data_IF_203248679474
#
_entry.id   IF_203248679474
#
_cell.length_a   1.000
_cell.length_b   1.000
_cell.length_c   1.000
_cell.angle_alpha   90.00
_cell.angle_beta   90.00
_cell.angle_gamma   90.00
#
_symmetry.space_group_name_H-M   'P 1'
#
loop_
_entity.id
_entity.type
_entity.pdbx_description
1 polymer ?
#
# COMPACT_ATOMS: atom_id res chain seq x y z
N UNK A 1 -1.33 16.86 -22.33
CA UNK A 1 -0.09 16.26 -21.24
C UNK A 1 -0.16 15.86 -20.66
N UNK A 2 0.09 14.96 -19.99
CA UNK A 2 -0.05 13.90 -18.82
C UNK A 2 -0.12 14.54 -17.51
N UNK A 3 -0.99 14.72 -16.51
CA UNK A 3 -1.08 15.10 -15.23
C UNK A 3 -0.24 14.45 -14.18
N UNK A 4 0.67 13.27 -15.25
CA UNK A 4 1.75 12.51 -14.00
C UNK A 4 3.08 13.74 -13.72
N UNK A 5 3.30 14.56 -14.61
CA UNK A 5 4.60 15.48 -14.91
C UNK A 5 4.40 16.25 -13.26
N UNK A 6 3.49 16.44 -12.74
CA UNK A 6 3.41 17.63 -11.79
C UNK A 6 3.06 17.26 -10.02
N UNK A 7 2.82 15.71 -10.14
CA UNK A 7 2.16 15.04 -8.72
C UNK A 7 3.17 14.09 -8.49
N UNK A 8 3.66 14.64 -7.33
CA UNK A 8 4.22 13.50 -5.65
C UNK A 8 3.41 12.26 -7.09
N UNK A 9 4.27 11.50 -6.79
CA UNK A 9 4.15 9.49 -6.91
C UNK A 9 4.37 9.08 -5.60
N UNK A 10 2.72 8.66 -5.41
CA UNK A 10 3.33 7.91 -3.80
C UNK A 10 1.82 6.56 -4.15
N UNK A 11 2.35 5.13 -3.11
CA UNK A 11 1.87 4.32 -3.51
C UNK A 11 0.19 3.96 -2.80
N UNK A 12 0.35 4.50 -1.80
CA UNK A 12 -0.85 4.60 -1.08
C UNK A 12 -1.19 6.21 0.11
N UNK A 13 -2.14 5.88 0.43
CA UNK A 13 -2.64 6.87 1.61
C UNK A 13 -1.63 7.26 2.59
N UNK A 14 -1.44 8.63 3.01
CA UNK A 14 -0.64 8.59 4.10
C UNK A 14 0.63 8.19 3.68
N UNK A 15 1.08 8.14 2.51
CA UNK A 15 3.12 8.27 2.67
C UNK A 15 3.00 9.85 1.48
N UNK A 16 2.10 10.76 1.40
CA UNK A 16 2.53 11.50 1.03
C UNK A 16 3.69 12.79 1.26
N UNK A 17 4.78 13.24 0.75
CA UNK A 17 6.18 13.60 1.05
C UNK A 17 5.05 15.35 1.72
N UNK A 18 4.59 15.69 0.70
CA UNK A 18 4.07 17.32 1.31
C UNK A 18 2.70 17.70 1.31
N UNK A 19 2.37 18.90 2.02
CA UNK A 19 1.19 19.50 1.91
C UNK A 19 0.24 19.43 0.48
N UNK A 20 -1.00 19.46 0.46
CA UNK A 20 -1.54 19.17 -0.68
C UNK A 20 -1.31 18.31 -2.07
N UNK A 21 -0.14 17.37 -1.30
CA UNK A 21 0.05 15.99 -2.61
C UNK A 21 -0.28 15.15 -2.43
N UNK A 22 -1.22 14.79 -1.45
CA UNK A 22 -2.78 13.79 -1.35
C UNK A 22 -3.43 13.99 -3.00
N UNK A 23 -4.31 12.90 -3.04
CA UNK A 23 -4.82 12.51 -4.03
C UNK A 23 -6.12 13.55 -4.37
N UNK A 24 -6.84 14.06 -3.45
CA UNK A 24 -7.54 14.98 -3.61
C UNK A 24 -6.49 16.09 -3.43
N UNK A 25 -5.32 16.72 -3.33
CA UNK A 25 -4.49 17.60 -2.75
C UNK A 25 -4.99 18.38 -1.97
N UNK A 26 -6.37 18.01 -0.72
CA UNK A 26 -6.59 18.62 0.69
C UNK A 26 -6.09 18.28 1.85
N UNK A 27 -4.69 17.48 1.69
CA UNK A 27 -3.88 16.89 3.12
C UNK A 27 -3.08 18.17 3.24
N UNK A 28 -3.32 18.75 4.88
CA UNK A 28 -2.73 19.30 5.09
C UNK A 28 -1.06 19.39 5.52
N UNK A 29 -0.59 18.16 5.75
CA UNK A 29 0.62 18.08 5.74
C UNK A 29 1.06 16.73 5.41
N UNK A 30 2.53 16.54 5.47
CA UNK A 30 2.99 15.13 5.06
C UNK A 30 2.42 13.56 5.82
N UNK A 31 1.95 12.90 5.10
CA UNK A 31 1.32 11.83 5.39
C UNK A 31 0.45 11.93 6.09
N UNK A 32 -0.52 12.76 5.76
CA UNK A 32 -1.88 12.85 5.86
C UNK A 32 -2.93 13.02 4.49
N UNK A 33 -2.27 12.18 3.34
CA UNK A 33 -2.68 12.12 2.22
C UNK A 33 -3.93 11.03 1.96
N UNK A 34 -5.25 11.67 1.48
CA UNK A 34 -6.40 10.62 0.94
C UNK A 34 -6.31 8.92 0.26
N UNK A 35 -4.77 9.12 -0.66
CA UNK A 35 -5.46 8.36 -1.91
C UNK A 35 -4.09 8.13 -2.05
N UNK A 36 -3.24 6.98 -2.91
CA UNK A 36 -2.50 7.15 -3.57
C UNK A 36 -2.56 7.97 -5.29
N UNK A 37 -1.32 8.82 -5.31
CA UNK A 37 -1.15 9.47 -6.59
C UNK A 37 -0.59 8.66 -7.78
N UNK A 38 0.66 7.46 -7.51
CA UNK A 38 0.70 6.51 -8.23
C UNK A 38 -0.29 6.15 -9.13
N UNK A 39 0.28 5.64 -10.56
CA UNK A 39 -0.59 5.20 -11.35
C UNK A 39 -0.79 3.91 -10.92
N UNK A 40 -1.84 3.30 -11.12
CA UNK A 40 -2.38 2.07 -10.34
C UNK A 40 -2.07 0.86 -10.98
N UNK A 41 -1.44 -0.27 -11.11
CA UNK A 41 -1.38 -1.66 -11.79
C UNK A 41 -1.68 -2.68 -11.05
N UNK A 42 -2.31 -3.89 -11.60
CA UNK A 42 -2.38 -4.89 -10.97
C UNK A 42 -1.07 -5.96 -10.68
N UNK A 43 -0.19 -5.91 -11.96
CA UNK A 43 0.90 -6.71 -12.40
C UNK A 43 2.07 -6.23 -11.80
N UNK A 44 3.23 -7.34 -11.56
CA UNK A 44 4.49 -6.95 -11.64
C UNK A 44 5.24 -6.36 -12.82
N UNK A 45 6.03 -5.47 -12.31
CA UNK A 45 6.78 -4.56 -13.80
C UNK A 45 5.72 -3.97 -14.46
N UNK A 46 4.38 -3.29 -14.08
CA UNK A 46 3.89 -2.97 -15.02
C UNK A 46 3.67 -0.70 -14.54
N UNK A 47 4.74 -1.26 -13.15
CA UNK A 47 4.68 -0.07 -12.82
C UNK A 47 5.32 1.57 -13.41
N UNK A 48 5.14 2.70 -13.65
CA UNK A 48 5.15 3.32 -14.62
C UNK A 48 6.67 4.50 -14.18
N UNK A 49 7.04 4.21 -13.17
CA UNK A 49 8.19 4.89 -12.53
C UNK A 49 8.77 4.44 -11.16
N UNK A 50 9.37 4.58 -10.66
CA UNK A 50 10.55 4.73 -9.35
C UNK A 50 9.35 4.89 -8.45
N UNK A 51 9.46 3.90 -6.76
CA UNK A 51 8.73 4.37 -6.36
C UNK A 51 6.89 4.14 -6.18
N UNK A 52 7.27 3.29 -7.07
CA UNK A 52 5.13 2.84 -7.56
C UNK A 52 5.19 1.27 -7.43
N UNK A 53 6.35 0.44 -6.75
CA UNK A 53 6.07 -1.07 -6.62
C UNK A 53 6.59 -1.68 -5.16
N UNK A 54 6.35 -2.99 -4.90
CA UNK A 54 6.85 -3.51 -4.02
C UNK A 54 5.80 -4.17 -2.62
N UNK A 55 4.22 -4.00 -3.33
CA UNK A 55 3.50 -3.88 -2.69
C UNK A 55 2.53 -5.17 -2.17
N UNK A 56 3.78 -6.43 -1.82
CA UNK A 56 3.33 -7.38 -1.28
C UNK A 56 3.11 -8.96 -1.92
N UNK A 57 2.64 -8.72 -3.19
CA UNK A 57 2.24 -9.83 -4.19
C UNK A 57 3.21 -9.76 -5.47
N UNK A 58 3.55 -10.66 -6.25
CA UNK A 58 4.43 -11.01 -7.56
C UNK A 58 5.89 -10.46 -7.38
N UNK A 59 6.72 -11.05 -6.47
CA UNK A 59 8.13 -10.66 -6.75
C UNK A 59 9.23 -11.23 -5.27
N UNK A 60 10.51 -10.87 -4.92
CA UNK A 60 10.99 -11.32 -3.81
C UNK A 60 10.72 -11.05 -2.32
N UNK A 61 11.05 -11.55 -1.40
CA UNK A 61 10.83 -11.79 0.09
C UNK A 61 11.50 -10.02 -0.04
N UNK A 62 12.43 -9.86 -0.62
CA UNK A 62 13.35 -8.55 -0.51
C UNK A 62 12.41 -7.01 -1.13
N UNK A 63 11.92 -7.74 -1.84
CA UNK A 63 10.86 -6.30 -2.65
C UNK A 63 9.65 -6.20 -1.62
N UNK A 64 9.37 -7.67 -1.07
CA UNK A 64 7.93 -7.41 -0.27
C UNK A 64 8.74 -6.36 1.55
N UNK A 65 9.87 -6.44 1.53
CA UNK A 65 10.20 -5.69 2.94
C UNK A 65 10.24 -4.37 2.71
N UNK A 66 10.08 -3.64 1.27
CA UNK A 66 10.26 -2.22 0.83
C UNK A 66 9.08 -1.83 -0.30
N UNK A 67 7.71 -1.87 0.71
CA UNK A 67 6.73 -1.70 -0.08
C UNK A 67 6.89 0.14 -0.65
N UNK A 68 6.79 0.50 -1.75
CA UNK A 68 6.63 1.84 -2.57
C UNK A 68 8.10 1.99 -2.69
N UNK A 69 9.41 1.42 -2.87
CA UNK A 69 10.81 1.57 -2.68
C UNK A 69 11.41 1.02 -3.86
N UNK A 70 10.56 0.72 -5.21
CA UNK A 70 11.08 0.36 -6.17
C UNK A 70 12.33 1.46 -7.15
N UNK A 71 13.18 0.89 -7.62
CA UNK A 71 14.43 1.83 -8.25
C UNK A 71 13.76 2.44 -9.63
N UNK A 72 13.46 1.84 -10.21
CA UNK A 72 13.06 2.00 -12.18
C UNK A 72 11.54 1.67 -12.27
N UNK A 73 11.46 2.35 -13.30
CA UNK A 73 10.30 1.70 -14.26
C UNK A 73 10.23 0.43 -14.15
N UNK A 74 8.98 -0.41 -14.65
CA UNK A 74 9.06 -1.58 -14.82
C UNK A 74 9.72 -2.51 -13.52
N UNK A 75 10.22 -1.61 -12.53
CA UNK A 75 10.55 -3.04 -11.43
C UNK A 75 9.62 -2.68 -10.38
N UNK A 76 9.83 -3.75 -9.32
CA UNK A 76 8.71 -3.94 -8.30
C UNK A 76 7.39 -4.98 -8.18
N UNK A 77 6.27 -5.12 -7.26
CA UNK A 77 6.05 -6.16 -6.95
C UNK A 77 3.83 -5.02 -7.50
N UNK A 78 3.25 -6.06 -7.56
CA UNK A 78 2.25 -5.47 -8.04
C UNK A 78 1.49 -4.71 -6.93
N UNK A 79 0.26 -3.75 -7.62
CA UNK A 79 -0.81 -3.42 -6.18
C UNK A 79 -1.64 -1.77 -5.62
N UNK A 80 -0.94 -0.72 -6.53
CA UNK A 80 -1.10 0.09 -6.43
C UNK A 80 -2.56 0.74 -6.61
N UNK A 81 -3.35 1.39 -5.35
CA UNK A 81 -2.95 1.55 -4.25
C UNK A 81 -2.96 0.40 -2.95
N UNK A 82 -2.11 0.13 -2.09
CA UNK A 82 -1.48 -0.44 -1.44
C UNK A 82 -3.26 -0.63 -0.63
N UNK A 83 -4.03 -1.36 -0.45
CA UNK A 83 -5.47 -1.27 -0.08
C UNK A 83 -4.42 -1.86 1.77
N UNK A 84 -5.84 -1.98 2.93
CA UNK A 84 -5.88 -2.26 4.05
C UNK A 84 -5.74 -4.03 4.30
N UNK A 85 -6.58 -4.41 3.12
CA UNK A 85 -6.32 -5.86 2.31
C UNK A 85 -5.49 -6.48 2.22
N UNK A 86 -4.13 -6.11 1.53
CA UNK A 86 -3.05 -6.20 0.75
C UNK A 86 -1.96 -7.19 1.94
N UNK A 87 -1.70 -8.56 1.24
CA UNK A 87 -0.72 -9.21 2.62
C UNK A 87 0.65 -9.54 1.91
N UNK A 88 1.56 -9.52 2.51
CA UNK A 88 3.07 -10.17 1.89
C UNK A 88 2.66 -11.92 1.54
N UNK A 89 3.08 -11.87 0.23
CA UNK A 89 2.33 -13.21 -0.16
C UNK A 89 3.73 -14.09 0.30
N UNK A 90 4.96 -13.95 0.61
CA UNK A 90 5.83 -15.15 1.08
C UNK A 90 7.04 -14.24 1.80
N UNK A 91 8.24 -15.01 2.63
CA UNK A 91 9.06 -14.48 3.07
C UNK A 91 8.67 -14.47 5.07
N UNK A 92 9.40 -13.88 5.50
CA UNK A 92 9.22 -14.01 6.99
C UNK A 92 8.07 -13.35 7.38
N UNK A 93 7.52 -11.99 6.44
CA UNK A 93 6.10 -11.23 6.82
C UNK A 93 5.14 -11.68 6.62
N UNK A 94 5.10 -13.39 5.69
CA UNK A 94 4.14 -13.49 5.11
C UNK A 94 2.75 -13.63 5.55
N UNK A 95 1.82 -12.96 5.38
CA UNK A 95 0.48 -12.82 5.83
C UNK A 95 0.02 -11.52 6.66
N UNK A 96 1.34 -10.64 6.66
CA UNK A 96 0.80 -9.20 7.64
C UNK A 96 1.02 -8.60 6.38
N UNK A 97 0.17 -7.41 7.00
CA UNK A 97 0.00 -6.13 6.24
C UNK A 97 0.90 -5.92 5.36
N UNK A 98 0.77 -5.07 3.93
CA UNK A 98 1.78 -4.71 3.40
C UNK A 98 1.61 -2.99 3.63
N UNK A 99 -0.02 -2.31 3.70
CA UNK A 99 0.11 -0.67 4.12
C UNK A 99 0.88 -0.35 5.44
N UNK A 100 0.42 -1.63 6.45
CA UNK A 100 1.35 -1.16 7.70
C UNK A 100 2.77 -0.76 7.99
N UNK A 101 3.47 -2.21 6.97
CA UNK A 101 4.93 -2.25 6.84
C UNK A 101 5.32 -0.76 5.80
N UNK A 102 4.62 -0.52 4.86
CA UNK A 102 4.91 0.87 4.13
C UNK A 102 4.77 2.04 4.81
N UNK A 103 3.68 2.19 5.64
CA UNK A 103 3.41 3.51 6.63
C UNK A 103 4.56 3.26 7.86
N UNK A 104 4.75 2.44 8.67
CA UNK A 104 6.11 2.49 9.32
C UNK A 104 7.25 2.88 8.58
N UNK A 105 7.45 2.01 7.86
CA UNK A 105 8.78 2.63 6.79
C UNK A 105 9.06 4.27 6.39
N UNK A 106 7.80 4.23 5.95
CA UNK A 106 7.47 6.24 5.69
C UNK A 106 8.26 7.03 6.84
N UNK A 107 7.44 6.78 8.32
CA UNK A 107 7.76 7.45 9.30
C UNK A 107 9.17 7.40 10.19
N UNK A 108 9.97 5.89 9.81
CA UNK A 108 11.18 5.95 10.09
C UNK A 108 12.10 6.20 9.28
N UNK A 109 11.88 7.07 7.68
CA UNK A 109 12.97 7.49 7.16
C UNK A 109 12.70 8.81 7.57
N UNK A 110 11.36 9.43 7.84
CA UNK A 110 10.91 11.06 8.21
C UNK A 110 11.26 11.58 9.34
N UNK A 111 11.81 10.34 10.44
CA UNK A 111 12.17 10.82 11.37
C UNK A 111 13.92 10.77 11.56
N UNK A 112 14.53 9.74 10.46
CA UNK A 112 15.79 9.57 9.92
C UNK A 112 16.40 11.15 9.52
N UNK A 113 15.45 11.54 8.74
CA UNK A 113 15.53 12.91 8.29
C UNK A 113 15.39 14.03 8.75
N UNK A 114 14.73 14.28 10.33
CA UNK A 114 14.13 15.03 11.08
C UNK A 114 12.91 16.56 10.44
N UNK A 115 12.09 15.50 9.37
CA UNK A 115 11.35 15.75 9.04
C UNK A 115 9.79 15.50 9.72
N UNK A 116 8.84 16.32 10.17
CA UNK A 116 7.62 16.22 10.96
C UNK A 116 6.68 15.51 9.70
N UNK A 117 5.95 14.62 10.42
CA UNK A 117 4.69 13.87 9.78
C UNK A 117 3.49 13.84 10.83
N UNK A 118 2.17 14.20 10.08
CA UNK A 118 0.92 13.57 10.56
C UNK A 118 0.19 12.68 10.34
N UNK A 119 -0.48 12.28 11.66
CA UNK A 119 -1.23 10.86 11.03
C UNK A 119 -2.09 10.69 10.15
N UNK A 120 -1.94 8.97 10.04
CA UNK A 120 -2.43 8.42 8.62
C UNK A 120 -3.77 8.63 8.62
N UNK A 121 -4.67 9.40 7.58
CA UNK A 121 -6.01 9.11 7.84
C UNK A 121 -6.80 8.08 8.27
N UNK A 122 -6.48 6.91 7.93
CA UNK A 122 -7.17 5.65 8.50
C UNK A 122 -5.79 4.73 9.16
N UNK A 123 -6.37 4.14 10.27
CA UNK A 123 -5.54 3.21 11.25
C UNK A 123 -4.43 1.94 10.19
N UNK A 124 -5.40 2.07 9.26
CA UNK A 124 -4.71 0.02 8.77
C UNK A 124 -4.76 0.69 7.82
N UNK A 125 -4.75 1.90 6.62
CA UNK A 125 -5.10 1.88 5.41
C UNK A 125 -6.14 1.96 4.78
N UNK A 126 -5.98 2.16 3.42
CA UNK A 126 -7.68 2.69 3.09
C UNK A 126 -8.21 1.01 2.28
N UNK A 127 -9.66 0.96 2.46
CA UNK A 127 -10.60 -0.65 2.22
C UNK A 127 -10.45 -0.03 0.80
N UNK A 128 -11.07 -0.98 -0.12
CA UNK A 128 -11.15 -0.53 -1.30
C UNK A 128 -12.64 0.03 -1.50
N UNK A 129 -13.78 -0.15 -0.27
CA UNK A 129 -14.86 0.73 -0.99
C UNK A 129 -14.44 2.23 -0.55
N UNK A 130 -13.67 2.82 0.12
CA UNK A 130 -12.87 3.99 0.56
C UNK A 130 -12.04 4.12 -0.77
N UNK A 131 -11.17 3.88 -1.29
CA UNK A 131 -10.42 4.18 -2.73
C UNK A 131 -11.05 4.40 -3.64
N UNK A 132 -12.78 3.48 -4.05
CA UNK A 132 -13.27 3.48 -4.71
C UNK A 132 -14.04 4.60 -5.21
N UNK A 133 -14.85 4.98 -3.81
CA UNK A 133 -15.45 6.43 -3.38
C UNK A 133 -14.90 7.37 -3.77
N UNK A 134 -13.42 7.64 -3.04
CA UNK A 134 -12.77 8.72 -3.49
C UNK A 134 -12.29 9.15 -5.10
N UNK A 135 -11.96 8.06 -5.75
CA UNK A 135 -12.04 7.52 -7.45
C UNK A 135 -12.77 8.02 -8.04
N UNK A 136 -13.93 7.69 -7.42
CA UNK A 136 -15.30 7.81 -8.08
C UNK A 136 -15.64 6.55 -9.27
N UNK A 137 -15.28 5.41 -8.71
CA UNK A 137 -14.48 4.10 -9.54
C UNK A 137 -16.06 3.01 -8.88
N UNK A 138 -16.67 3.29 -8.31
CA UNK A 138 -17.59 2.15 -7.41
C UNK A 138 -18.39 1.39 -8.40
N UNK A 139 -18.61 0.23 -8.33
CA UNK A 139 -18.68 -0.30 -9.58
C UNK A 139 -18.06 -0.99 -10.82
N UNK A 140 -16.84 -0.15 -10.78
CA UNK A 140 -15.80 -0.54 -11.77
C UNK A 140 -15.09 -1.26 -11.31
N UNK A 141 -15.39 -2.88 -11.24
CA UNK A 141 -14.28 -3.37 -10.37
C UNK A 141 -13.11 -3.59 -10.91
N UNK A 142 -12.05 -3.38 -10.54
CA UNK A 142 -10.53 -3.53 -11.82
C UNK A 142 -9.38 -4.71 -10.85
N UNK A 143 -9.56 -5.22 -9.97
CA UNK A 143 -9.10 -5.55 -9.56
C UNK A 143 -9.70 -7.07 -9.03
N UNK A 144 -9.53 -8.60 -10.02
CA UNK A 144 -9.52 -9.96 -9.74
C UNK A 144 -8.47 -10.22 -8.42
N UNK A 145 -9.55 -11.17 -7.54
CA UNK A 145 -9.24 -11.77 -6.35
C UNK A 145 -7.44 -12.70 -6.70
N UNK A 146 -7.31 -12.69 -7.64
CA UNK A 146 -6.16 -13.75 -7.41
C UNK A 146 -4.81 -12.64 -8.08
N UNK A 147 -5.37 -11.52 -8.80
CA UNK A 147 -4.27 -10.60 -9.34
C UNK A 147 -4.00 -9.31 -7.96
N UNK A 148 -4.85 -9.48 -7.12
CA UNK A 148 -4.89 -8.06 -6.30
C UNK A 148 -3.99 -8.69 -4.79
N UNK A 149 -3.88 -10.07 -4.61
CA UNK A 149 -3.75 -10.64 -3.54
C UNK A 149 -4.38 -10.28 -2.33
N UNK A 150 -5.17 -9.79 -2.63
CA UNK A 150 -6.45 -9.40 -1.41
C UNK A 150 -6.72 -10.32 -0.50
N UNK A 151 -7.35 -9.95 0.59
CA UNK A 151 -7.58 -11.04 1.85
C UNK A 151 -9.59 -10.73 1.76
N UNK A 152 -9.91 -9.95 0.96
CA UNK A 152 -11.13 -9.63 0.81
C UNK A 152 -11.78 -10.65 -0.45
N UNK A 153 -10.72 -11.39 -0.59
CA UNK A 153 -11.31 -12.48 -1.69
C UNK A 153 -11.84 -14.02 -0.70
N UNK A 154 -13.08 -14.89 -1.17
CA UNK A 154 -12.97 -15.84 -0.48
C UNK A 154 -14.30 -16.56 -1.45
N UNK A 155 -13.92 -18.07 -1.31
CA UNK A 155 -14.37 -18.92 -2.58
C UNK A 155 -15.88 -19.12 -1.85
N UNK A 156 -16.62 -18.21 -0.84
CA UNK A 156 -17.83 -18.60 -0.65
C UNK A 156 -18.82 -18.14 -1.77
N UNK A 157 -19.86 -19.01 -2.26
CA UNK A 157 -20.81 -18.85 -3.47
C UNK A 157 -22.02 -18.08 -3.24
N UNK A 158 -22.35 -17.87 -1.57
CA UNK A 158 -23.24 -16.78 -1.33
C UNK A 158 -22.81 -15.15 -0.68
N UNK A 159 -23.08 -14.32 -1.92
CA UNK A 159 -22.52 -12.88 -1.55
C UNK A 159 -22.16 -12.35 -0.20
N UNK A 160 -23.19 -12.43 0.54
CA UNK A 160 -23.48 -11.83 1.95
C UNK A 160 -22.11 -12.45 2.77
N UNK A 161 -22.58 -13.53 2.81
CA UNK A 161 -21.03 -14.53 3.28
C UNK A 161 -19.87 -14.52 3.23
N UNK A 162 -19.70 -14.28 1.92
CA UNK A 162 -18.14 -14.08 1.38
C UNK A 162 -17.84 -12.53 1.85
N UNK A 163 -18.62 -11.61 1.75
CA UNK A 163 -18.50 -10.13 2.49
C UNK A 163 -17.81 -10.28 3.60
N UNK A 164 -18.83 -10.71 4.46
CA UNK A 164 -18.71 -11.40 5.90
C UNK A 164 -17.41 -11.56 6.11
N UNK A 165 -16.88 -12.65 6.03
CA UNK A 165 -15.69 -13.77 6.16
C UNK A 165 -14.55 -13.16 5.80
N UNK A 166 -14.80 -12.58 4.20
CA UNK A 166 -13.46 -11.07 3.68
C UNK A 166 -12.94 -10.48 4.66
N UNK A 167 -14.06 -9.85 5.20
CA UNK A 167 -13.99 -8.76 6.51
C UNK A 167 -13.21 -9.28 7.55
N UNK A 168 -13.45 -10.09 7.99
CA UNK A 168 -13.48 -10.61 9.60
C UNK A 168 -11.69 -11.50 8.87
N UNK A 169 -11.20 -11.87 8.09
CA UNK A 169 -9.86 -12.15 7.75
C UNK A 169 -9.05 -11.19 7.15
N UNK A 170 -9.45 -9.77 7.19
CA UNK A 170 -8.82 -8.86 6.51
C UNK A 170 -8.96 -8.00 8.20
N UNK A 171 -9.46 -8.06 8.78
CA UNK A 171 -9.44 -7.23 10.18
C UNK A 171 -9.05 -8.06 11.24
N UNK A 172 -8.44 -9.65 11.04
CA UNK A 172 -7.70 -10.14 11.97
C UNK A 172 -6.66 -10.14 11.42
N UNK A 173 -6.03 -9.59 10.07
CA UNK A 173 -5.07 -9.54 9.46
C UNK A 173 -4.31 -8.51 10.62
N UNK A 174 -4.94 -7.06 9.99
CA UNK A 174 -4.85 -5.62 10.91
C UNK A 174 -4.27 -5.83 11.93
N UNK A 175 -5.07 -6.60 12.78
CA UNK A 175 -4.66 -6.66 14.33
C UNK A 175 -3.42 -7.64 14.40
N UNK A 176 -3.26 -8.62 14.11
CA UNK A 176 -1.83 -9.40 14.29
C UNK A 176 -0.99 -8.82 13.22
N UNK A 177 -0.98 -8.08 12.20
CA UNK A 177 0.43 -7.33 11.41
C UNK A 177 0.67 -6.06 12.22
N UNK A 178 -0.35 -5.25 13.02
CA UNK A 178 -0.06 -3.87 14.56
C UNK A 178 0.36 -4.75 15.62
N UNK A 179 0.55 -5.91 16.11
CA UNK A 179 1.27 -6.66 17.03
C UNK A 179 2.30 -6.80 16.37
N UNK A 180 3.00 -7.78 15.37
CA UNK A 180 3.83 -7.99 14.56
C UNK A 180 4.75 -7.34 14.17
N UNK A 181 3.81 -5.77 13.79
CA UNK A 181 4.86 -4.72 13.01
C UNK A 181 6.49 -4.64 13.56
N UNK A 182 7.05 -4.88 14.96
CA UNK A 182 8.35 -5.15 15.57
C UNK A 182 9.36 -5.62 14.99
N UNK A 183 8.49 -7.28 15.02
CA UNK A 183 9.36 -8.30 14.16
C UNK A 183 8.83 -8.11 12.44
N UNK A 184 8.31 -7.61 11.94
CA UNK A 184 8.44 -7.41 10.71
C UNK A 184 9.33 -6.36 10.69
N UNK A 185 9.71 -5.56 10.91
CA UNK A 185 10.78 -4.37 11.11
C UNK A 185 11.94 -5.15 10.79
N UNK A 186 12.16 -5.76 12.15
CA UNK A 186 13.38 -6.47 12.10
C UNK A 186 13.51 -7.53 11.18
N UNK A 187 12.79 -8.35 10.48
CA UNK A 187 12.68 -9.28 9.77
C UNK A 187 13.12 -8.81 8.04
N UNK A 188 13.02 -7.48 8.20
CA UNK A 188 13.18 -6.59 6.85
C UNK A 188 14.83 -5.44 7.05
N UNK A 189 15.77 -5.82 6.43
CA UNK A 189 16.75 -5.05 6.47
C UNK A 189 16.61 -3.59 6.07
N UNK A 190 16.90 -2.63 6.12
CA UNK A 190 16.55 -1.47 5.26
C UNK A 190 17.71 -1.45 4.45
N UNK A 191 16.50 -1.51 2.75
CA UNK A 191 17.88 -0.77 1.69
C UNK A 191 19.04 -0.20 2.12
N UNK A 192 20.06 -0.95 1.89
CA UNK A 192 21.30 0.14 2.05
C UNK A 192 21.41 0.73 0.43
N UNK A 193 20.82 2.42 0.41
CA UNK A 193 21.08 3.40 -0.56
C UNK A 193 22.39 2.86 -0.82
N UNK A 194 22.83 2.25 -2.10
CA UNK A 194 23.67 2.31 -2.85
C UNK A 194 24.22 3.94 -3.53
N UNK A 195 25.29 4.16 -3.51
CA UNK A 195 25.52 5.42 -4.42
C UNK A 195 24.98 5.41 -5.74
#
# INVERSE_FOLDING_TARGET
MSELVNRELHVCMGLNSCKNAGYSGNNDCAGTGDCSTAVGHPCHTLNACKGQGGCGIFGTTEEFCHPGQNECRYQGSCGVPILSSRFMAQGPNRGLSVWQLARIRFEEKRKENGEEFGPAPLPYGPSDDYVNTIRHTTGQDYSSCGQSGSRSCSYINNPAERKAAAEKRVLKMEQESAEKLPESLSNCKPKKNGY
#
